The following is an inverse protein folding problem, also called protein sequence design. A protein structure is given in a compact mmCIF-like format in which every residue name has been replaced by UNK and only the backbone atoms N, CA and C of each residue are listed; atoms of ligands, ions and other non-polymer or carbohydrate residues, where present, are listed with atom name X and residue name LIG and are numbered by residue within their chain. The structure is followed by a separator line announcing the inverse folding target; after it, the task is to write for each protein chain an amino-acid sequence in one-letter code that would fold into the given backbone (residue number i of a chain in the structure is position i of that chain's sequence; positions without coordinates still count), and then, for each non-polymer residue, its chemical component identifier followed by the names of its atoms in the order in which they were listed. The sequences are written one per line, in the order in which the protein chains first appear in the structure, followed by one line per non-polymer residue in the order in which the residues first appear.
data_IF_408788521860
#
_entry.id   IF_408788521860
#
_cell.length_a   1.000
_cell.length_b   1.000
_cell.length_c   1.000
_cell.angle_alpha   90.00
_cell.angle_beta   90.00
_cell.angle_gamma   90.00
#
_symmetry.space_group_name_H-M   'P 1'
#
loop_
_entity.id
_entity.type
_entity.pdbx_description
1 polymer ?
#
# COMPACT_ATOMS: atom_id res chain seq x y z
N UNK A 1 -0.12 -19.88 -30.56
CA UNK A 1 1.18 -19.38 -29.62
C UNK A 1 0.56 -19.35 -28.51
N UNK A 2 0.67 -19.53 -27.30
CA UNK A 2 0.53 -19.18 -25.79
C UNK A 2 1.03 -17.76 -25.55
N UNK A 3 0.16 -16.79 -25.39
CA UNK A 3 0.88 -15.02 -25.13
C UNK A 3 1.34 -15.83 -23.84
N UNK A 4 2.56 -14.93 -23.56
CA UNK A 4 3.64 -14.99 -22.48
C UNK A 4 2.62 -13.67 -21.55
N UNK A 5 3.03 -14.14 -20.53
CA UNK A 5 2.65 -12.93 -19.45
C UNK A 5 3.33 -11.61 -19.14
N UNK A 6 2.99 -10.67 -19.57
CA UNK A 6 4.27 -9.29 -19.08
C UNK A 6 3.48 -8.99 -17.58
N UNK A 7 4.93 -8.36 -17.45
CA UNK A 7 4.75 -8.33 -15.68
C UNK A 7 5.70 -7.07 -16.00
N UNK A 8 4.86 -6.11 -14.91
CA UNK A 8 4.93 -4.47 -14.69
C UNK A 8 5.82 -4.73 -13.66
N UNK A 9 6.39 -3.79 -12.77
CA UNK A 9 6.78 -3.46 -11.91
C UNK A 9 7.08 -2.30 -11.37
N UNK A 10 7.08 -1.57 -10.36
CA UNK A 10 7.18 -0.20 -10.08
C UNK A 10 7.36 -0.04 -8.60
N UNK A 11 8.00 1.00 -7.62
CA UNK A 11 8.60 1.29 -6.66
C UNK A 11 8.27 2.97 -6.11
N UNK A 12 7.92 3.18 -4.85
CA UNK A 12 8.20 4.58 -4.51
C UNK A 12 8.62 4.00 -3.12
N UNK A 13 9.53 5.17 -2.79
CA UNK A 13 9.78 5.65 -1.34
C UNK A 13 8.95 7.16 -0.48
N UNK A 14 9.37 6.56 0.36
CA UNK A 14 8.59 7.78 1.58
C UNK A 14 9.87 7.97 2.42
N UNK A 15 10.14 9.15 2.50
CA UNK A 15 10.82 9.89 3.69
C UNK A 15 10.63 11.04 3.87
N UNK A 16 9.64 11.17 5.12
CA UNK A 16 9.17 12.77 5.54
C UNK A 16 9.54 12.91 6.98
N UNK A 17 9.64 14.21 7.25
CA UNK A 17 9.82 14.33 9.43
C UNK A 17 8.55 13.68 10.20
N UNK A 18 9.34 13.27 11.14
CA UNK A 18 8.14 12.67 12.01
C UNK A 18 8.49 13.73 13.48
N UNK A 19 7.91 14.58 13.99
CA UNK A 19 7.52 15.09 15.00
C UNK A 19 7.07 13.89 16.14
N UNK A 20 7.66 13.12 16.88
CA UNK A 20 7.53 12.78 18.03
C UNK A 20 7.39 13.76 19.55
N UNK A 21 6.61 13.43 20.28
CA UNK A 21 6.17 14.21 21.59
C UNK A 21 6.36 12.74 22.83
N UNK A 22 7.55 13.44 23.78
CA UNK A 22 6.83 12.35 25.39
C UNK A 22 5.67 11.96 25.23
N UNK A 23 5.90 10.17 25.39
CA UNK A 23 4.67 10.08 25.85
C UNK A 23 3.44 9.69 24.88
N UNK A 24 4.08 10.06 23.81
CA UNK A 24 3.23 9.65 22.60
C UNK A 24 4.11 9.09 20.95
N UNK A 25 5.08 8.05 21.49
CA UNK A 25 5.86 7.97 20.21
C UNK A 25 5.30 7.26 19.08
N UNK A 26 5.80 7.06 17.62
CA UNK A 26 5.11 6.57 16.64
C UNK A 26 5.05 5.25 17.13
N UNK A 27 5.66 4.48 17.34
CA UNK A 27 5.73 2.99 17.88
C UNK A 27 4.50 2.79 18.75
N UNK A 28 3.81 3.19 19.91
CA UNK A 28 2.80 3.30 20.41
C UNK A 28 1.76 3.38 19.64
N UNK A 29 1.57 4.45 18.63
CA UNK A 29 0.57 4.83 17.67
C UNK A 29 0.82 3.64 16.71
N UNK A 30 2.09 3.10 16.56
CA UNK A 30 1.21 1.85 15.55
C UNK A 30 1.04 0.55 16.53
N UNK A 31 0.76 0.16 17.62
CA UNK A 31 0.15 -0.34 18.41
C UNK A 31 -1.29 -0.60 18.07
N UNK A 32 -1.86 0.42 18.01
CA UNK A 32 -3.25 0.59 17.36
C UNK A 32 -3.72 0.17 16.40
N UNK A 33 -3.43 -1.00 15.50
CA UNK A 33 -3.83 -1.90 14.57
C UNK A 33 -4.87 -1.23 13.64
N UNK A 34 -5.91 -0.91 14.44
CA UNK A 34 -7.76 -0.61 13.94
C UNK A 34 -7.13 0.50 13.41
N UNK A 35 -6.98 1.59 14.35
CA UNK A 35 -6.29 2.99 13.69
C UNK A 35 -5.83 3.20 13.08
N UNK A 36 -4.55 2.49 13.25
CA UNK A 36 -3.64 2.47 12.10
C UNK A 36 -3.93 2.57 10.31
N UNK A 37 -4.88 1.35 10.56
CA UNK A 37 -5.61 0.97 9.59
C UNK A 37 -6.68 1.77 8.61
N UNK A 38 -7.81 2.69 9.57
CA UNK A 38 -8.49 3.73 9.45
C UNK A 38 -7.91 4.58 8.81
N UNK A 39 -6.53 5.45 9.44
CA UNK A 39 -5.77 6.13 8.69
C UNK A 39 -5.32 5.93 7.66
N UNK A 40 -4.91 5.14 6.98
CA UNK A 40 -4.33 4.24 5.75
C UNK A 40 -5.56 4.31 4.49
N UNK A 41 -6.81 3.53 4.62
CA UNK A 41 -7.63 3.35 4.76
C UNK A 41 -8.83 3.77 5.11
N UNK A 42 -9.17 5.38 4.97
CA UNK A 42 -10.31 6.26 5.76
C UNK A 42 -11.97 5.76 5.57
N UNK A 43 -12.07 5.05 3.79
CA UNK A 43 -13.49 4.94 3.31
C UNK A 43 -14.12 3.63 4.07
N UNK A 44 -14.54 3.81 4.83
CA UNK A 44 -15.49 2.81 5.80
C UNK A 44 -16.54 2.31 5.34
N UNK A 45 -17.08 2.55 4.10
CA UNK A 45 -17.99 1.85 3.11
C UNK A 45 -17.16 0.54 2.40
N UNK A 46 -15.81 0.79 2.20
CA UNK A 46 -15.39 -0.11 0.71
C UNK A 46 -14.23 -0.46 1.84
N UNK A 47 -14.22 -0.64 3.33
CA UNK A 47 -13.35 -1.57 3.84
C UNK A 47 -14.50 -3.06 5.14
N UNK A 48 -13.95 -3.66 4.34
CA UNK A 48 -15.07 -4.77 5.91
C UNK A 48 -13.45 -5.40 6.47
N UNK A 49 -13.37 -5.79 7.77
CA UNK A 49 -12.28 -6.41 8.14
C UNK A 49 -13.17 -8.31 7.99
N UNK A 50 -11.74 -8.86 8.03
CA UNK A 50 -11.70 -10.27 8.08
C UNK A 50 -11.21 -10.93 8.82
N UNK A 51 -10.16 -10.44 9.59
CA UNK A 51 -9.89 -10.89 11.07
C UNK A 51 -8.43 -9.86 11.61
N UNK A 52 -7.83 -10.35 12.85
CA UNK A 52 -6.93 -9.08 13.44
C UNK A 52 -6.50 -8.38 12.55
N UNK A 53 -5.15 -9.17 11.52
CA UNK A 53 -4.73 -8.32 10.46
C UNK A 53 -5.21 -8.34 9.02
N UNK A 54 -5.83 -8.63 8.48
CA UNK A 54 -6.76 -8.71 7.39
C UNK A 54 -7.84 -8.06 7.17
N UNK A 55 -8.03 -6.89 6.52
CA UNK A 55 -9.41 -6.23 5.80
C UNK A 55 -9.64 -6.60 4.26
N UNK A 56 -10.47 -6.22 3.56
CA UNK A 56 -11.43 -6.47 2.18
C UNK A 56 -11.23 -5.12 1.96
N UNK A 57 -10.72 -4.49 0.63
CA UNK A 57 -10.86 -2.94 0.25
C UNK A 57 -11.04 -3.49 -0.65
N UNK A 58 -12.55 -2.01 -1.43
CA UNK A 58 -12.89 -2.27 -2.77
C UNK A 58 -12.19 -0.59 -3.09
N UNK A 59 -11.01 -1.15 -4.28
CA UNK A 59 -10.35 0.19 -4.63
C UNK A 59 -11.71 1.32 -5.92
N UNK A 60 -10.87 2.24 -5.78
CA UNK A 60 -11.49 3.20 -6.24
C UNK A 60 -10.94 2.44 -7.61
N UNK A 61 -12.19 3.16 -8.80
CA UNK A 61 -11.99 2.46 -10.55
C UNK A 61 -10.92 3.07 -11.07
N UNK A 62 -10.63 1.67 -11.60
CA UNK A 62 -8.95 2.21 -12.25
C UNK A 62 -9.51 2.03 -13.99
N UNK A 63 -9.08 3.27 -14.04
CA UNK A 63 -9.15 3.49 -15.92
C UNK A 63 -8.28 2.91 -16.93
N UNK A 64 -8.10 2.33 -18.22
CA UNK A 64 -6.89 2.06 -18.87
C UNK A 64 -7.62 1.94 -19.83
N UNK A 65 -7.14 2.53 -21.37
CA UNK A 65 -7.69 2.48 -22.41
C UNK A 65 -9.04 2.95 -21.77
N UNK A 66 -9.99 1.54 -22.88
CA UNK A 66 -11.27 2.01 -22.80
C UNK A 66 -12.06 1.26 -22.21
N UNK A 67 -11.09 0.31 -21.10
CA UNK A 67 -11.45 -0.42 -20.01
C UNK A 67 -11.52 0.42 -18.71
N UNK A 68 -12.73 -0.28 -17.66
CA UNK A 68 -12.44 0.47 -15.87
C UNK A 68 -12.87 -0.87 -15.38
N UNK A 69 -12.02 -0.97 -14.37
CA UNK A 69 -12.00 -1.96 -13.61
C UNK A 69 -12.29 -1.32 -12.22
N UNK A 70 -13.00 -2.06 -10.97
CA UNK A 70 -13.20 -2.44 -10.05
C UNK A 70 -12.44 -3.22 -9.47
N UNK A 71 -11.11 -2.90 -8.50
CA UNK A 71 -10.06 -3.93 -8.03
C UNK A 71 -10.93 -4.02 -6.41
N UNK A 72 -11.05 -5.14 -6.05
CA UNK A 72 -11.32 -5.26 -4.34
C UNK A 72 -9.62 -6.12 -3.97
N UNK A 73 -9.14 -6.22 -3.06
CA UNK A 73 -8.14 -6.18 -2.42
C UNK A 73 -7.99 -7.54 -0.65
N UNK A 74 -7.66 -7.87 -0.54
CA UNK A 74 -7.12 -8.54 0.87
C UNK A 74 -5.75 -8.01 1.21
N UNK A 75 -5.93 -7.07 2.06
CA UNK A 75 -4.79 -6.55 2.93
C UNK A 75 -4.86 -6.32 3.94
N UNK A 76 -3.05 -6.99 4.10
CA UNK A 76 -2.57 -7.57 5.50
C UNK A 76 -2.13 -6.51 5.71
N UNK A 77 -1.95 -5.45 7.08
CA UNK A 77 -1.00 -4.51 7.96
C UNK A 77 -0.73 -5.48 9.50
N UNK A 78 0.35 -5.38 9.54
CA UNK A 78 1.56 -6.28 10.64
C UNK A 78 2.32 -4.79 11.36
N UNK A 79 2.16 -4.98 12.32
CA UNK A 79 3.34 -3.88 13.13
C UNK A 79 4.29 -5.37 13.54
N UNK A 80 5.10 -5.11 13.14
CA UNK A 80 6.80 -6.21 13.63
C UNK A 80 7.46 -5.73 14.73
N UNK A 81 8.05 -6.15 15.24
CA UNK A 81 9.07 -5.49 16.31
C UNK A 81 10.48 -6.10 16.64
N UNK A 82 11.46 -6.29 17.24
CA UNK A 82 11.95 -7.34 17.56
C UNK A 82 13.30 -7.62 16.77
N UNK A 83 13.38 -7.09 15.50
CA UNK A 83 14.31 -6.88 14.71
C UNK A 83 14.90 -8.52 14.12
N UNK A 84 14.19 -9.37 14.37
CA UNK A 84 14.73 -10.66 14.34
C UNK A 84 14.08 -11.73 13.07
N UNK A 85 12.96 -10.64 12.27
CA UNK A 85 13.27 -10.86 11.03
C UNK A 85 13.08 -9.82 10.27
N UNK A 86 13.53 -9.20 10.48
CA UNK A 86 13.82 -7.53 9.63
C UNK A 86 14.40 -7.65 8.05
N UNK A 87 13.57 -7.39 7.02
CA UNK A 87 14.09 -7.25 5.77
C UNK A 87 15.62 -6.61 5.70
N UNK A 88 16.46 -7.08 4.79
CA UNK A 88 17.80 -6.13 4.87
C UNK A 88 17.68 -4.65 4.84
N UNK A 89 16.64 -4.97 4.50
CA UNK A 89 16.66 -2.84 3.84
C UNK A 89 16.21 -2.28 5.17
N UNK A 90 15.63 -2.94 6.36
CA UNK A 90 15.42 -2.18 7.25
C UNK A 90 16.60 -2.53 8.77
N UNK A 91 17.22 -1.04 9.29
CA UNK A 91 18.14 -0.94 10.09
C UNK A 91 17.93 -2.18 11.33
N UNK A 92 18.88 -2.68 11.82
CA UNK A 92 18.09 -3.80 13.06
C UNK A 92 18.12 -2.85 14.76
N UNK A 93 18.55 -1.66 14.17
CA UNK A 93 18.25 -1.07 15.64
C UNK A 93 16.23 -0.13 15.49
N UNK A 94 15.90 -0.44 14.27
CA UNK A 94 14.70 -0.03 14.31
C UNK A 94 13.86 -0.46 15.25
N UNK A 95 12.85 -0.38 16.12
CA UNK A 95 12.60 -0.55 17.10
C UNK A 95 11.05 -1.58 17.07
N UNK A 96 9.84 -1.11 15.57
CA UNK A 96 8.98 -1.12 14.88
C UNK A 96 8.94 -0.49 13.53
N UNK A 97 8.54 -1.45 12.93
CA UNK A 97 7.98 -1.34 11.63
C UNK A 97 6.56 -2.16 11.27
N UNK A 98 5.75 -1.30 10.42
CA UNK A 98 4.51 -1.56 9.95
C UNK A 98 4.83 -2.17 8.42
N UNK A 99 4.47 -3.01 8.11
CA UNK A 99 4.49 -3.82 6.68
C UNK A 99 3.28 -4.10 6.16
N UNK A 100 2.71 -4.40 5.07
CA UNK A 100 1.78 -4.03 4.05
C UNK A 100 1.79 -5.05 3.11
N UNK A 101 1.12 -5.94 3.04
CA UNK A 101 0.82 -6.97 1.72
C UNK A 101 -0.47 -6.53 1.50
N UNK A 102 -0.85 -7.56 -0.01
CA UNK A 102 -1.78 -7.79 -0.49
C UNK A 102 -1.89 -9.27 -0.80
N UNK A 103 -3.07 -9.97 0.11
CA UNK A 103 -2.64 -11.52 -0.25
C UNK A 103 -3.98 -12.12 -0.66
N UNK A 104 -5.10 -11.41 -1.43
CA UNK A 104 -5.97 -11.69 -2.23
C UNK A 104 -6.43 -10.60 -2.97
N UNK A 105 -6.45 -10.97 -4.14
CA UNK A 105 -7.25 -9.67 -5.19
C UNK A 105 -8.27 -10.12 -5.68
N UNK A 106 -9.32 -9.51 -6.23
CA UNK A 106 -10.71 -9.71 -7.49
C UNK A 106 -10.32 -8.74 -8.17
N UNK A 107 -10.41 -8.79 -9.58
CA UNK A 107 -11.14 -7.52 -10.39
C UNK A 107 -12.50 -7.61 -11.15
N UNK A 108 -13.33 -6.73 -10.61
CA UNK A 108 -14.57 -6.60 -11.07
C UNK A 108 -14.67 -5.74 -12.37
N UNK A 109 -15.63 -6.12 -13.41
CA UNK A 109 -16.35 -4.88 -14.24
C UNK A 109 -15.88 -5.03 -15.47
N UNK A 110 -15.01 -6.60 -15.93
CA UNK A 110 -14.64 -6.77 -17.22
C UNK A 110 -15.58 -7.62 -17.67
N UNK A 111 -15.72 -7.34 -18.60
CA UNK A 111 -16.67 -8.72 -19.56
C UNK A 111 -15.81 -10.11 -19.52
N UNK A 112 -16.77 -11.11 -19.22
CA UNK A 112 -15.48 -11.89 -19.99
C UNK A 112 -14.09 -12.54 -20.48
N UNK A 113 -14.55 -11.42 -21.62
CA UNK A 113 -13.64 -11.69 -23.22
C UNK A 113 -12.37 -11.00 -22.81
N UNK A 114 -12.94 -10.17 -22.02
CA UNK A 114 -12.01 -8.78 -22.00
C UNK A 114 -10.71 -8.90 -20.87
N UNK A 115 -11.72 -10.06 -19.48
CA UNK A 115 -10.86 -10.48 -18.51
C UNK A 115 -9.34 -10.94 -18.81
N UNK A 116 -8.35 -11.30 -18.26
CA UNK A 116 -7.03 -11.68 -18.55
C UNK A 116 -7.23 -12.86 -18.16
N UNK A 117 -6.99 -13.94 -18.99
CA UNK A 117 -6.40 -15.93 -18.67
C UNK A 117 -5.30 -15.85 -17.33
N UNK A 118 -4.97 -14.81 -17.13
CA UNK A 118 -3.56 -15.00 -15.69
C UNK A 118 -3.59 -13.85 -15.77
N UNK A 119 -3.95 -13.09 -14.42
CA UNK A 119 -3.84 -12.20 -13.56
C UNK A 119 -2.89 -12.64 -12.25
N UNK A 120 -1.88 -11.47 -11.84
CA UNK A 120 -1.60 -11.67 -10.67
C UNK A 120 -0.73 -9.88 -10.09
N UNK A 121 -1.56 -9.52 -8.80
CA UNK A 121 -1.19 -8.40 -7.98
C UNK A 121 -0.12 -8.85 -6.73
N UNK A 122 0.98 -8.18 -6.86
CA UNK A 122 1.66 -8.04 -5.44
C UNK A 122 2.01 -6.91 -5.47
N UNK A 123 1.79 -6.62 -3.88
CA UNK A 123 1.75 -5.33 -3.17
C UNK A 123 2.48 -5.42 -2.18
N UNK A 124 4.28 -4.98 -1.87
CA UNK A 124 4.32 -4.69 -0.64
C UNK A 124 4.79 -3.81 -0.28
N UNK A 125 5.01 -3.09 0.81
CA UNK A 125 5.06 -1.86 1.70
C UNK A 125 5.81 -2.38 3.09
N UNK A 126 6.47 -1.31 3.49
CA UNK A 126 7.47 -1.20 4.82
C UNK A 126 7.34 0.24 5.31
N UNK A 127 6.81 0.61 6.36
CA UNK A 127 6.76 1.89 7.18
C UNK A 127 7.91 1.57 8.24
N UNK A 128 8.99 2.85 8.45
CA UNK A 128 9.22 2.85 10.14
C UNK A 128 9.90 4.31 10.26
N UNK A 129 9.53 4.22 11.64
CA UNK A 129 10.56 5.52 12.29
C UNK A 129 11.77 5.67 12.51
N UNK A 130 12.77 6.16 11.77
CA UNK A 130 14.15 6.43 11.53
C UNK A 130 14.62 7.38 12.35
N UNK A 131 14.95 7.34 13.78
CA UNK A 131 15.25 8.17 14.93
C UNK A 131 16.93 8.17 15.11
N UNK A 132 17.99 7.56 14.13
CA UNK A 132 19.39 7.68 13.53
C UNK A 132 20.11 9.36 14.05
N UNK A 133 19.01 10.21 12.99
CA UNK A 133 19.46 11.39 12.80
C UNK A 133 18.99 12.69 13.53
N UNK A 134 19.72 13.63 13.45
CA UNK A 134 19.16 15.32 14.63
C UNK A 134 17.65 15.25 14.78
N UNK A 135 16.83 14.87 13.67
CA UNK A 135 15.75 14.63 14.18
C UNK A 135 14.58 13.36 13.63
N UNK A 136 13.56 12.92 13.54
CA UNK A 136 13.10 11.42 13.55
C UNK A 136 12.94 12.17 12.38
N UNK A 137 12.68 10.52 11.33
CA UNK A 137 11.83 10.69 10.17
C UNK A 137 10.87 9.28 10.15
N UNK A 138 9.98 9.60 9.59
CA UNK A 138 9.45 8.51 8.93
C UNK A 138 9.59 7.83 7.50
N UNK A 139 10.38 6.91 7.27
CA UNK A 139 10.73 5.79 6.17
C UNK A 139 10.17 4.71 5.38
N UNK A 140 9.55 4.40 4.39
CA UNK A 140 9.32 3.48 3.81
C UNK A 140 9.47 3.33 2.14
N UNK A 141 8.86 2.18 2.04
CA UNK A 141 9.09 2.14 0.60
C UNK A 141 7.79 0.87 0.36
N UNK A 142 7.03 1.01 -0.96
CA UNK A 142 5.85 0.37 -1.16
C UNK A 142 6.54 -0.03 -2.56
N UNK A 143 6.40 -1.04 -3.22
CA UNK A 143 6.55 -2.31 -4.20
C UNK A 143 5.16 -2.43 -4.58
N UNK A 144 4.96 -2.63 -6.14
CA UNK A 144 3.74 -3.14 -6.64
C UNK A 144 4.53 -3.54 -7.88
N UNK A 145 4.13 -4.97 -8.21
CA UNK A 145 4.40 -5.84 -9.64
C UNK A 145 2.78 -6.05 -10.07
N UNK A 146 2.84 -6.13 -11.13
CA UNK A 146 1.58 -6.70 -11.56
C UNK A 146 1.78 -7.30 -13.26
N UNK A 147 1.32 -9.03 -12.94
CA UNK A 147 1.67 -9.58 -14.21
C UNK A 147 0.44 -10.23 -15.12
N UNK A 148 0.31 -10.00 -16.01
CA UNK A 148 -1.28 -10.62 -16.99
C UNK A 148 -0.65 -11.31 -18.54
N UNK A 149 -1.82 -11.83 -18.95
CA UNK A 149 -1.81 -12.04 -19.86
C UNK A 149 -2.88 -10.92 -20.98
N UNK A 150 -2.34 -10.84 -21.56
CA UNK A 150 -3.14 -9.56 -22.83
C UNK A 150 -4.36 -10.33 -23.48
N UNK A 151 -5.75 -10.04 -22.94
CA UNK A 151 -6.97 -10.53 -24.20
C UNK A 151 -6.66 -10.10 -25.25
N UNK A 152 -6.75 -11.29 -26.47
CA UNK A 152 -6.53 -10.88 -27.68
C UNK A 152 -6.87 -9.78 -28.37
N UNK A 153 -8.08 -9.02 -28.10
CA UNK A 153 -9.19 -8.04 -28.57
C UNK A 153 -7.74 -7.06 -28.23
N UNK A 154 -7.03 -6.89 -26.94
CA UNK A 154 -5.80 -5.70 -27.17
C UNK A 154 -4.96 -6.31 -27.26
N UNK A 155 -4.44 -7.21 -28.13
CA UNK A 155 -3.00 -7.61 -28.62
C UNK A 155 -2.89 -6.53 -30.06
N UNK A 156 -3.61 -6.13 -30.70
CA UNK A 156 -3.52 -4.76 -31.55
C UNK A 156 -2.90 -3.52 -31.65
N UNK A 157 -2.97 -3.65 -30.08
CA UNK A 157 -2.14 -2.08 -29.37
C UNK A 157 -0.76 -2.48 -29.83
N UNK A 158 0.08 -1.30 -30.20
CA UNK A 158 1.35 -1.55 -30.20
C UNK A 158 2.03 -1.50 -29.00
N UNK A 159 3.16 -2.37 -28.95
CA UNK A 159 4.17 -2.75 -27.14
C UNK A 159 3.63 -1.70 -26.77
N UNK A 160 4.83 -1.16 -27.21
CA UNK A 160 5.35 0.40 -26.50
C UNK A 160 4.53 1.31 -25.88
N UNK A 161 2.67 1.37 -26.56
CA UNK A 161 1.80 2.14 -25.96
C UNK A 161 1.00 1.20 -24.84
N UNK A 162 1.33 -0.30 -24.58
CA UNK A 162 0.91 -1.22 -23.86
C UNK A 162 2.10 -0.90 -22.62
N UNK A 163 3.33 -1.12 -22.72
CA UNK A 163 3.99 -0.80 -21.25
C UNK A 163 3.79 0.76 -20.92
N UNK A 164 3.51 1.38 -21.90
CA UNK A 164 3.71 2.94 -21.73
C UNK A 164 2.28 3.42 -20.48
N UNK A 165 1.16 2.40 -20.95
CA UNK A 165 -0.44 2.92 -20.23
C UNK A 165 0.09 1.72 -19.17
N UNK A 166 0.43 0.35 -19.12
CA UNK A 166 0.53 0.19 -17.47
C UNK A 166 1.62 0.47 -16.88
N UNK A 167 2.92 1.66 -17.22
CA UNK A 167 3.45 1.51 -16.22
C UNK A 167 2.96 3.34 -15.71
N UNK A 168 2.34 3.54 -16.67
CA UNK A 168 1.20 5.40 -15.97
C UNK A 168 0.35 4.90 -14.93
N UNK A 169 -0.14 3.61 -15.29
CA UNK A 169 -1.13 3.09 -14.19
C UNK A 169 -0.52 2.58 -12.77
N UNK A 170 0.25 1.69 -12.92
CA UNK A 170 1.47 1.62 -12.03
C UNK A 170 1.65 2.54 -10.89
N UNK A 171 1.94 3.32 -11.67
CA UNK A 171 2.74 4.94 -11.43
C UNK A 171 2.14 5.68 -10.83
N UNK A 172 0.41 6.03 -11.04
CA UNK A 172 -0.70 6.69 -11.08
C UNK A 172 -1.03 5.52 -8.81
N UNK A 173 -1.20 4.59 -9.65
CA UNK A 173 -1.87 4.23 -8.31
C UNK A 173 -0.91 4.03 -7.20
N UNK A 174 0.83 4.08 -7.06
CA UNK A 174 1.82 4.35 -6.38
C UNK A 174 1.59 5.40 -5.92
N UNK A 175 1.88 6.30 -6.49
CA UNK A 175 1.21 7.91 -6.27
C UNK A 175 0.27 8.61 -5.35
N UNK A 176 -1.10 7.46 -5.54
CA UNK A 176 -1.66 7.88 -4.85
C UNK A 176 -1.75 7.25 -3.21
N UNK A 177 -0.92 5.97 -3.22
CA UNK A 177 -1.32 5.11 -1.88
C UNK A 177 0.12 6.08 -1.14
N UNK A 178 1.09 5.87 -1.86
CA UNK A 178 1.80 7.19 -0.99
C UNK A 178 1.37 8.39 -0.47
N UNK A 179 0.60 9.17 -1.25
CA UNK A 179 -0.27 10.31 -0.71
C UNK A 179 -1.17 9.98 0.49
N UNK A 180 -1.71 9.08 0.45
CA UNK A 180 -3.21 8.50 1.19
C UNK A 180 -2.13 8.14 2.17
N UNK A 181 -0.93 7.37 2.29
CA UNK A 181 -0.38 7.18 3.78
C UNK A 181 0.31 7.84 4.20
N UNK A 182 0.87 9.00 3.04
CA UNK A 182 1.95 10.51 3.73
C UNK A 182 1.22 11.38 4.63
N UNK A 183 -0.16 11.48 4.07
CA UNK A 183 -1.01 12.59 4.43
C UNK A 183 -1.64 12.22 5.77
N UNK A 184 -2.70 10.85 5.50
CA UNK A 184 -3.33 10.38 6.46
C UNK A 184 -2.84 9.92 7.77
N UNK A 185 -1.75 9.02 7.64
CA UNK A 185 -1.48 8.55 8.64
C UNK A 185 -0.09 9.59 9.47
N UNK A 186 0.05 10.35 9.00
CA UNK A 186 0.79 11.30 10.06
C UNK A 186 -0.33 12.37 10.62
N UNK A 187 -1.42 12.48 10.06
CA UNK A 187 -2.57 13.52 10.71
C UNK A 187 -2.98 12.89 11.40
N UNK A 188 -3.33 11.55 11.22
CA UNK A 188 -4.08 10.88 11.96
C UNK A 188 -2.82 10.71 13.56
N UNK A 189 -2.03 10.58 13.12
CA UNK A 189 -0.87 10.63 14.45
C UNK A 189 -1.31 11.88 15.22
N UNK A 190 -0.34 12.79 14.61
CA UNK A 190 -0.64 14.16 15.15
C UNK A 190 -1.85 14.50 16.58
N UNK A 191 -3.23 13.75 15.66
CA UNK A 191 -4.53 13.54 16.79
C UNK A 191 -4.20 12.46 17.87
N UNK A 192 -3.65 11.30 17.25
CA UNK A 192 -3.07 10.42 18.62
C UNK A 192 -2.55 11.32 19.51
N UNK A 193 -0.97 11.91 19.57
CA UNK A 193 -0.64 12.59 20.14
C UNK A 193 -1.28 13.65 20.99
N UNK A 194 -2.56 14.42 20.25
CA UNK A 194 -3.75 15.47 21.15
C UNK A 194 -4.26 14.39 22.07
N UNK A 195 -4.50 13.74 21.65
CA UNK A 195 -5.53 12.74 22.56
C UNK A 195 -4.85 12.07 24.04
N UNK A 196 -3.55 11.59 23.62
CA UNK A 196 -2.36 11.71 24.86
C UNK A 196 -1.91 12.21 25.28
N UNK A 197 -2.10 13.52 25.02
CA UNK A 197 -1.69 14.78 26.01
C UNK A 197 -2.74 15.10 26.89
N UNK A 198 -4.15 14.99 26.46
CA UNK A 198 -5.30 15.24 27.38
C UNK A 198 -5.56 14.23 28.04
N UNK A 199 -5.50 13.27 27.56
CA UNK A 199 -5.52 12.04 29.11
C UNK A 199 -4.33 12.29 29.69
N UNK A 200 -3.06 12.97 30.25
CA UNK A 200 -1.81 13.03 30.85
C UNK A 200 -2.19 14.46 31.84
N UNK A 201 -3.42 15.02 31.49
CA UNK A 201 -3.53 16.67 31.95
C UNK A 201 -4.65 16.25 32.70
#
# INVERSE_FOLDING_TARGET
MALKPATHSSGISTDIPLYEAPGSSFDQYLEDKLRVFKAIFPDKRRSRQLNEEEWRIQMLPIQFLFLTVWPVVDVRLRCKENGKDYPPEIPHDITKFLELDITRWELQGLDSVLEPSQFSLRVKGLLYPDRRGPRSRLKGRLAMSISFVLPPMLALIPEDSRQSVADAVLRGLLENMKHKVNNSLLADYSKFQSERRRHLA
#
